data_IF_663289829534
#
_entry.id   IF_663289829534
#
_cell.length_a   1.000
_cell.length_b   1.000
_cell.length_c   1.000
_cell.angle_alpha   90.00
_cell.angle_beta   90.00
_cell.angle_gamma   90.00
#
_symmetry.space_group_name_H-M   'P 1'
#
loop_
_entity.id
_entity.type
_entity.pdbx_description
1 polymer ?
#
# COMPACT_ATOMS: atom_id res chain seq x y z
N UNK A 1 3.32 -20.87 24.43
CA UNK A 1 4.66 -20.23 23.63
C UNK A 1 3.66 -20.01 22.36
N UNK A 2 2.74 -20.65 21.48
CA UNK A 2 2.29 -20.28 20.03
C UNK A 2 1.23 -18.99 20.65
N UNK A 3 0.31 -18.92 21.57
CA UNK A 3 -0.53 -17.63 22.02
C UNK A 3 0.36 -16.19 22.49
N UNK A 4 1.40 -16.53 23.12
CA UNK A 4 2.56 -15.79 23.66
C UNK A 4 3.07 -14.88 22.46
N UNK A 5 3.36 -15.78 21.26
CA UNK A 5 4.00 -15.22 19.83
C UNK A 5 2.88 -14.51 18.92
N UNK A 6 1.88 -15.06 18.84
CA UNK A 6 0.28 -14.39 18.40
C UNK A 6 -0.07 -13.18 18.82
N UNK A 7 -0.09 -12.98 20.29
CA UNK A 7 -0.20 -11.51 21.17
C UNK A 7 1.06 -10.79 21.02
N UNK A 8 2.03 -11.31 20.95
CA UNK A 8 3.10 -10.22 20.67
C UNK A 8 3.21 -9.52 19.40
N UNK A 9 3.37 -10.82 17.58
CA UNK A 9 2.91 -10.30 16.66
C UNK A 9 1.89 -9.10 16.38
N UNK A 10 0.42 -9.57 17.07
CA UNK A 10 -0.54 -8.70 17.11
C UNK A 10 -0.53 -6.81 17.53
N UNK A 11 0.48 -7.26 18.88
CA UNK A 11 0.83 -5.86 19.35
C UNK A 11 1.69 -5.04 18.64
N UNK A 12 2.66 -5.77 17.87
CA UNK A 12 3.86 -5.20 16.66
C UNK A 12 2.95 -4.74 15.46
N UNK A 13 1.86 -5.56 14.91
CA UNK A 13 0.79 -4.84 14.10
C UNK A 13 0.44 -3.99 14.28
N UNK A 14 -0.46 -3.99 15.82
CA UNK A 14 -1.07 -2.62 16.07
C UNK A 14 -0.72 -1.36 15.76
N UNK A 15 1.02 -1.15 16.25
CA UNK A 15 1.45 -0.21 16.73
C UNK A 15 2.28 0.10 14.69
N UNK A 16 2.46 -1.11 14.40
CA UNK A 16 2.81 -0.39 12.62
C UNK A 16 1.55 0.29 12.11
N UNK A 17 0.43 -0.55 12.49
CA UNK A 17 -0.97 0.24 12.09
C UNK A 17 -1.43 1.32 12.43
N UNK A 18 -1.29 1.89 13.50
CA UNK A 18 -0.78 3.07 14.20
C UNK A 18 -0.16 4.04 13.35
N UNK A 19 1.27 3.68 13.36
CA UNK A 19 1.83 4.67 12.53
C UNK A 19 1.91 5.20 11.24
N UNK A 20 1.32 3.65 10.40
CA UNK A 20 0.96 4.20 9.32
C UNK A 20 -0.10 5.20 9.45
N UNK A 21 -1.13 5.31 10.23
CA UNK A 21 -2.29 5.50 9.91
C UNK A 21 -2.22 7.26 10.37
N UNK A 22 -0.79 7.46 11.00
CA UNK A 22 -0.08 8.82 11.49
C UNK A 22 0.33 9.57 10.13
N UNK A 23 0.85 8.67 9.54
CA UNK A 23 1.76 9.29 8.59
C UNK A 23 1.06 9.16 7.11
N UNK A 24 -0.25 8.68 7.31
CA UNK A 24 -1.12 8.85 6.77
C UNK A 24 -2.15 10.51 6.33
N UNK A 25 -2.17 10.92 7.96
CA UNK A 25 -3.01 11.68 8.01
C UNK A 25 -1.87 12.93 7.40
N UNK A 26 -0.56 12.69 7.97
CA UNK A 26 0.35 13.50 8.03
C UNK A 26 0.79 14.35 6.52
N UNK A 27 0.96 13.11 5.66
CA UNK A 27 0.95 13.47 4.11
C UNK A 27 -0.72 13.55 3.38
N UNK A 28 -1.45 12.93 3.45
CA UNK A 28 -2.93 12.89 3.05
C UNK A 28 -3.88 14.51 3.86
N UNK A 29 -3.96 14.58 4.89
CA UNK A 29 -4.92 15.47 5.39
C UNK A 29 -4.33 16.95 5.07
N UNK A 30 -2.94 16.65 5.66
CA UNK A 30 -2.78 18.55 6.08
C UNK A 30 -2.75 19.05 4.43
N UNK A 31 -2.66 20.38 4.85
CA UNK A 31 -2.65 21.29 3.72
C UNK A 31 -1.75 21.48 2.59
N UNK A 32 -1.99 20.95 1.67
CA UNK A 32 -0.48 20.70 0.74
C UNK A 32 -0.84 19.57 -0.42
N UNK A 33 -0.71 19.86 -1.99
CA UNK A 33 -1.22 18.87 -2.35
C UNK A 33 -0.34 17.62 -2.35
N UNK A 34 -0.41 16.96 -2.52
CA UNK A 34 0.46 15.49 -1.95
C UNK A 34 0.77 15.38 -3.48
N UNK A 35 0.07 15.80 -4.73
CA UNK A 35 0.72 15.26 -5.72
C UNK A 35 1.44 15.99 -6.35
N UNK A 36 1.36 17.48 -6.02
CA UNK A 36 2.27 18.20 -6.36
C UNK A 36 3.69 18.30 -5.54
N UNK A 37 3.57 17.64 -4.21
CA UNK A 37 4.76 17.59 -3.24
C UNK A 37 5.87 16.08 -4.48
N UNK A 38 4.52 15.17 -4.66
CA UNK A 38 5.41 13.72 -5.12
C UNK A 38 6.08 14.20 -6.69
N UNK A 39 5.42 15.38 -7.75
CA UNK A 39 5.83 15.84 -8.82
C UNK A 39 6.87 16.63 -9.08
N UNK A 40 7.14 17.30 -7.80
CA UNK A 40 8.63 18.25 -7.47
C UNK A 40 7.72 19.16 -8.59
N UNK A 41 9.35 19.88 -8.59
CA UNK A 41 9.35 21.48 -8.84
C UNK A 41 8.97 21.44 -10.93
N UNK A 42 9.22 20.57 -11.18
CA UNK A 42 9.25 20.24 -13.02
C UNK A 42 8.46 19.73 -13.16
N UNK A 43 7.23 19.23 -13.00
CA UNK A 43 5.81 18.53 -13.43
C UNK A 43 5.39 18.95 -14.28
N UNK A 44 4.96 18.41 -15.32
CA UNK A 44 3.70 18.96 -16.10
C UNK A 44 2.28 18.88 -15.87
N UNK A 45 1.16 19.33 -16.23
CA UNK A 45 -0.05 19.51 -15.54
C UNK A 45 -0.50 17.71 -15.93
N UNK A 46 -0.09 17.18 -17.02
CA UNK A 46 -0.24 15.53 -17.14
C UNK A 46 0.12 14.84 -16.14
N UNK A 47 1.17 14.78 -15.73
CA UNK A 47 2.18 14.19 -14.37
C UNK A 47 1.39 14.57 -13.52
N UNK A 48 1.26 15.56 -13.17
CA UNK A 48 0.12 16.02 -12.17
C UNK A 48 -1.11 15.01 -11.76
N UNK A 49 -1.80 15.12 -12.92
CA UNK A 49 -3.13 14.77 -12.78
C UNK A 49 -2.96 12.50 -12.85
N UNK A 50 -1.79 12.26 -13.12
CA UNK A 50 -1.22 10.72 -13.23
C UNK A 50 -1.09 10.56 -12.12
N UNK A 51 -0.52 11.24 -11.31
CA UNK A 51 0.06 11.47 -10.01
C UNK A 51 -1.44 11.33 -8.93
N UNK A 52 -2.17 12.35 -9.31
CA UNK A 52 -3.54 12.47 -8.55
C UNK A 52 -4.23 11.33 -8.47
N UNK A 53 -4.43 10.74 -9.72
CA UNK A 53 -5.34 9.16 -10.13
C UNK A 53 -4.60 8.07 -9.53
N UNK A 54 -3.35 7.99 -9.54
CA UNK A 54 -2.21 7.28 -9.27
C UNK A 54 -2.64 7.39 -7.13
N UNK A 55 -2.40 8.18 -6.97
CA UNK A 55 -3.17 8.09 -5.49
C UNK A 55 -4.44 8.14 -4.74
N UNK A 56 -5.16 7.96 -5.91
CA UNK A 56 -6.55 7.85 -5.51
C UNK A 56 -6.90 9.49 -4.70
N UNK A 57 -6.73 10.54 -5.11
CA UNK A 57 -6.90 11.77 -4.76
C UNK A 57 -8.41 11.98 -4.48
N UNK A 58 -9.02 11.73 -5.39
CA UNK A 58 -10.47 11.57 -5.68
C UNK A 58 -11.39 10.72 -5.01
N UNK A 59 -10.38 9.24 -4.41
CA UNK A 59 -11.75 8.80 -3.30
C UNK A 59 -11.59 9.19 -2.26
N UNK A 60 -12.54 8.72 -1.66
CA UNK A 60 -12.78 9.01 0.06
C UNK A 60 -11.81 8.60 0.54
N UNK A 61 -11.46 9.32 1.82
CA UNK A 61 -10.41 9.33 3.04
C UNK A 61 -10.01 7.48 3.40
N UNK A 62 -11.29 7.22 4.07
CA UNK A 62 -11.46 5.99 4.45
C UNK A 62 -11.04 4.53 3.11
N UNK A 63 -11.22 4.84 1.93
CA UNK A 63 -11.12 3.79 1.09
C UNK A 63 -9.24 4.26 1.18
N UNK A 64 -9.13 5.33 0.59
CA UNK A 64 -7.30 5.94 0.36
C UNK A 64 -6.70 5.14 1.49
N UNK A 65 -7.28 5.42 2.95
CA UNK A 65 -6.35 4.81 3.98
C UNK A 65 -6.38 3.34 4.26
N UNK A 66 -7.20 2.53 3.53
CA UNK A 66 -7.54 0.83 3.51
C UNK A 66 -6.55 0.68 2.26
N UNK A 67 -6.24 1.14 0.90
CA UNK A 67 -5.37 0.78 0.21
C UNK A 67 -3.69 1.35 0.74
N UNK A 68 -3.61 2.44 1.07
CA UNK A 68 -2.74 2.52 1.60
C UNK A 68 -2.15 1.60 2.62
N UNK A 69 -2.73 1.30 3.89
CA UNK A 69 -2.37 0.11 4.85
C UNK A 69 -2.50 -1.40 4.07
N UNK A 70 -3.16 -1.92 3.04
CA UNK A 70 -3.10 -2.56 2.36
C UNK A 70 -1.62 -3.17 1.35
N UNK A 71 -1.72 -1.45 1.04
CA UNK A 71 -0.05 -1.73 -0.13
C UNK A 71 1.05 -1.54 0.85
N UNK A 72 1.03 -1.07 1.89
CA UNK A 72 2.37 -0.92 3.23
C UNK A 72 2.44 -2.55 3.91
N UNK A 73 1.24 -3.30 3.82
CA UNK A 73 1.40 -4.23 4.86
C UNK A 73 2.07 -5.68 3.55
N UNK A 74 3.07 -6.41 4.30
CA UNK A 74 3.55 -7.67 4.04
C UNK A 74 2.54 -9.44 3.48
N UNK A 75 1.31 -8.33 4.31
CA UNK A 75 0.54 -9.54 4.79
C UNK A 75 -1.30 -9.05 4.38
N UNK A 76 -1.45 -9.70 3.39
CA UNK A 76 -2.92 -9.26 2.79
C UNK A 76 -3.67 -10.44 2.91
N UNK A 77 -5.11 -10.32 3.18
CA UNK A 77 -6.39 -11.28 3.06
C UNK A 77 -7.10 -10.53 1.92
N UNK A 78 -6.43 -11.39 0.99
CA UNK A 78 -6.99 -10.93 -0.65
C UNK A 78 -8.10 -12.22 -0.41
N UNK A 79 -9.13 -12.41 -1.47
CA UNK A 79 -10.30 -13.24 -2.06
C UNK A 79 -9.72 -13.69 -2.98
N UNK A 80 -9.93 -15.22 -3.14
CA UNK A 80 -9.12 -16.40 -3.64
C UNK A 80 -9.36 -15.48 -5.62
N UNK A 81 -9.13 -14.38 -5.79
CA UNK A 81 -9.37 -13.71 -7.27
C UNK A 81 -8.23 -13.72 -8.31
N UNK A 82 -8.23 -14.13 -9.50
CA UNK A 82 -6.76 -14.60 -10.03
C UNK A 82 -5.86 -12.73 -10.74
N UNK A 83 -7.32 -11.56 -10.30
CA UNK A 83 -6.43 -10.13 -10.71
C UNK A 83 -6.21 -10.23 -9.25
N UNK A 84 -6.26 -10.67 -8.34
CA UNK A 84 -5.98 -9.84 -7.08
C UNK A 84 -4.35 -10.27 -6.78
N UNK A 85 -4.42 -11.51 -7.02
CA UNK A 85 -2.88 -12.21 -7.11
C UNK A 85 -1.91 -11.68 -7.62
N UNK A 86 -2.18 -11.82 -9.01
CA UNK A 86 -1.69 -11.50 -10.20
C UNK A 86 -0.76 -9.69 -10.16
N UNK A 87 -1.42 -9.07 -9.36
CA UNK A 87 -1.40 -7.61 -9.11
C UNK A 87 -0.06 -7.37 -8.40
N UNK A 88 -0.25 -8.31 -7.26
CA UNK A 88 1.02 -8.38 -5.84
C UNK A 88 1.60 -9.31 -5.93
N UNK A 89 1.85 -10.27 -6.89
CA UNK A 89 3.00 -11.28 -6.76
C UNK A 89 3.22 -12.12 -5.51
N UNK A 90 1.98 -12.37 -5.01
CA UNK A 90 2.48 -12.61 -3.32
C UNK A 90 2.73 -14.27 -3.40
N UNK A 91 2.74 -14.50 -2.49
CA UNK A 91 2.98 -16.50 -1.78
C UNK A 91 1.94 -16.84 -1.26
N UNK A 92 0.78 -17.56 -1.46
CA UNK A 92 -0.77 -17.50 -0.85
C UNK A 92 0.05 -18.86 0.31
N UNK A 93 -0.19 -18.28 1.92
CA UNK A 93 0.56 -18.97 3.04
C UNK A 93 -0.35 -19.77 3.33
N UNK A 94 -1.63 -19.07 3.66
CA UNK A 94 -2.66 -20.09 4.44
C UNK A 94 -3.94 -19.77 3.94
N UNK A 95 -4.90 -20.96 3.67
CA UNK A 95 -6.31 -20.95 3.15
C UNK A 95 -7.30 -20.16 4.17
N UNK A 96 -7.79 -19.16 4.40
CA UNK A 96 -8.95 -19.34 5.40
C UNK A 96 -10.35 -19.24 5.25
N UNK A 97 -11.11 -20.21 5.11
CA UNK A 97 -11.81 -20.80 4.98
C UNK A 97 -12.77 -20.09 3.55
N UNK A 98 -13.39 -21.04 2.63
CA UNK A 98 -14.00 -20.95 1.35
C UNK A 98 -13.18 -20.17 0.46
N UNK A 99 -13.15 -19.11 0.52
CA UNK A 99 -12.79 -18.01 -0.43
C UNK A 99 -12.17 -17.32 -0.51
N UNK A 100 -11.36 -17.09 0.81
CA UNK A 100 -10.16 -16.10 1.56
C UNK A 100 -8.32 -16.72 1.61
N UNK A 101 -7.46 -15.93 1.26
CA UNK A 101 -6.69 -16.62 1.06
C UNK A 101 -5.69 -15.69 2.09
N UNK A 102 -4.57 -15.72 2.99
CA UNK A 102 -3.11 -15.08 3.56
C UNK A 102 -2.24 -15.09 2.55
N UNK A 103 -2.43 -13.94 1.90
CA UNK A 103 -1.14 -14.11 0.84
C UNK A 103 0.09 -13.00 1.36
N UNK A 104 1.12 -13.51 1.87
CA UNK A 104 2.34 -12.93 1.97
C UNK A 104 2.72 -12.03 0.46
N UNK A 105 2.87 -10.74 0.62
CA UNK A 105 2.88 -9.80 -0.75
C UNK A 105 4.38 -9.15 -0.31
N UNK A 106 4.93 -8.45 -1.55
CA UNK A 106 6.12 -7.80 -1.34
C UNK A 106 5.02 -6.24 -0.78
N UNK A 107 5.36 -5.50 -0.29
CA UNK A 107 5.42 -3.75 -0.05
C UNK A 107 5.21 -3.43 -1.14
N UNK A 108 4.31 -3.05 -1.67
CA UNK A 108 4.01 -2.17 -3.08
C UNK A 108 4.26 -0.90 -2.84
N UNK A 109 5.85 -0.62 -3.56
CA UNK A 109 6.38 0.64 -2.93
C UNK A 109 5.53 1.85 -4.54
N UNK A 110 5.06 1.41 -5.25
CA UNK A 110 4.59 2.07 -6.27
C UNK A 110 5.38 2.02 -7.41
N UNK A 111 4.94 2.69 -8.57
CA UNK A 111 5.78 2.88 -10.27
C UNK A 111 6.56 3.97 -9.91
N UNK A 112 7.57 4.17 -10.45
CA UNK A 112 8.04 5.46 -10.37
C UNK A 112 7.95 6.63 -11.96
N UNK A 113 7.09 7.85 -11.56
CA UNK A 113 6.33 8.31 -12.81
C UNK A 113 7.24 8.64 -13.65
N UNK A 114 8.49 8.61 -13.79
CA UNK A 114 9.92 9.09 -14.61
C UNK A 114 9.99 7.89 -15.45
N UNK A 115 10.49 6.50 -14.98
CA UNK A 115 10.17 5.29 -15.54
C UNK A 115 9.46 4.16 -15.64
N UNK A 116 8.25 4.81 -15.48
CA UNK A 116 7.18 3.80 -15.53
C UNK A 116 7.59 2.50 -14.67
N UNK A 117 9.01 2.21 -14.44
CA UNK A 117 8.76 0.84 -13.28
C UNK A 117 8.71 0.91 -12.41
N UNK A 118 8.93 -0.51 -11.48
CA UNK A 118 8.23 -0.29 -10.55
C UNK A 118 9.34 0.20 -9.11
N UNK A 119 9.16 0.65 -8.26
CA UNK A 119 10.41 1.47 -7.06
C UNK A 119 10.81 -0.04 -6.76
N UNK A 120 10.07 -0.77 -6.50
CA UNK A 120 10.93 -2.07 -5.80
C UNK A 120 12.10 -2.91 -6.82
N UNK A 121 11.79 -2.90 -7.78
CA UNK A 121 13.13 -3.47 -9.03
C UNK A 121 14.51 -2.09 -9.08
N UNK A 122 14.06 -0.87 -8.99
CA UNK A 122 15.05 0.43 -9.06
C UNK A 122 15.38 0.05 -7.42
N UNK A 123 15.19 -0.04 -6.50
CA UNK A 123 16.06 -0.27 -4.91
C UNK A 123 17.10 -1.69 -4.93
N UNK A 124 16.34 -2.58 -6.07
CA UNK A 124 16.98 -4.19 -5.55
C UNK A 124 18.31 -4.22 -7.19
N UNK A 125 18.16 -3.03 -7.92
CA UNK A 125 19.24 -3.27 -9.11
C UNK A 125 20.27 -2.66 -8.90
#
# INVERSE_FOLDING_TARGET
MLSFLLRRLGQGLLVLVGVAVVVFFLFNVLPGDPAALLAGQRSDVGTQAAIRADLGLDEPSPTRLLGYLNDASPVGVHRRDSVGVARYGGVALVPVGGQRAVVLKWPYLRRSFQSNQDVLTLLLS
#
